data_IF_624070222463
#
_entry.id   IF_624070222463
#
_cell.length_a   1.000
_cell.length_b   1.000
_cell.length_c   1.000
_cell.angle_alpha   90.00
_cell.angle_beta   90.00
_cell.angle_gamma   90.00
#
_symmetry.space_group_name_H-M   'P 1'
#
loop_
_entity.id
_entity.type
_entity.pdbx_description
1 polymer ?
#
# COMPACT_ATOMS: atom_id res chain seq x y z
N UNK A 1 -18.28 29.98 -10.52
CA UNK A 1 -17.07 29.27 -10.12
C UNK A 1 -17.34 28.84 -8.31
N UNK A 2 -18.12 27.45 -8.37
CA UNK A 2 -18.44 26.80 -6.91
C UNK A 2 -16.95 27.53 -6.11
N UNK A 3 -16.96 27.46 -4.90
CA UNK A 3 -15.54 27.89 -4.66
C UNK A 3 -15.08 26.38 -4.33
N UNK A 4 -13.95 26.44 -4.46
CA UNK A 4 -13.30 24.81 -4.19
C UNK A 4 -13.19 24.31 -2.77
N UNK A 5 -14.03 23.25 -2.31
CA UNK A 5 -14.19 22.89 -1.50
C UNK A 5 -12.65 22.57 -0.27
N UNK A 6 -12.84 23.23 1.06
CA UNK A 6 -11.61 23.31 1.83
C UNK A 6 -10.70 21.55 1.72
N UNK A 7 -9.75 21.79 1.78
CA UNK A 7 -9.23 20.42 1.75
C UNK A 7 -8.55 19.78 3.20
N UNK A 8 -8.43 18.56 3.66
CA UNK A 8 -8.55 18.53 5.10
C UNK A 8 -6.81 18.47 5.22
N UNK A 9 -6.95 19.28 6.12
CA UNK A 9 -5.10 19.82 6.46
C UNK A 9 -4.63 17.98 7.52
N UNK A 10 -2.99 18.05 7.11
CA UNK A 10 -2.69 16.59 7.48
C UNK A 10 -1.24 16.93 8.24
N UNK A 11 -1.07 16.61 8.90
CA UNK A 11 0.60 16.71 9.17
C UNK A 11 1.28 15.53 8.75
N UNK A 12 0.54 14.10 8.45
CA UNK A 12 1.05 13.16 8.05
C UNK A 12 0.29 12.73 7.11
N UNK A 13 0.66 12.04 5.86
CA UNK A 13 -0.01 10.69 5.44
C UNK A 13 0.75 9.97 4.86
N UNK A 14 0.18 8.37 4.98
CA UNK A 14 1.13 7.64 4.68
C UNK A 14 0.67 6.31 3.60
N UNK A 15 0.64 6.34 2.14
CA UNK A 15 0.46 5.81 1.29
C UNK A 15 2.03 4.78 0.73
N UNK A 16 1.10 2.92 0.50
CA UNK A 16 2.04 2.11 0.00
C UNK A 16 1.36 1.81 -1.22
N UNK A 17 2.21 0.84 -1.97
CA UNK A 17 1.95 -0.36 -2.85
C UNK A 17 0.66 0.04 -3.97
N UNK A 18 1.10 1.17 -4.13
CA UNK A 18 0.23 2.13 -5.17
C UNK A 18 0.51 1.29 -6.84
N UNK A 19 2.11 0.40 -7.22
CA UNK A 19 2.06 -0.25 -8.48
C UNK A 19 1.63 0.90 -9.68
N UNK A 20 2.07 2.19 -9.42
CA UNK A 20 1.82 3.07 -10.85
C UNK A 20 2.62 2.25 -11.96
N UNK A 21 2.25 1.97 -13.29
CA UNK A 21 2.93 1.37 -14.27
C UNK A 21 1.65 -0.06 -14.43
N UNK A 22 1.28 -0.54 -13.39
CA UNK A 22 0.10 -1.78 -13.65
C UNK A 22 -0.97 -1.37 -13.83
N UNK A 23 -2.00 -2.03 -14.60
CA UNK A 23 -3.08 -2.05 -15.13
C UNK A 23 -4.06 -2.21 -13.57
N UNK A 24 -3.54 -2.50 -12.79
CA UNK A 24 -4.84 -2.65 -11.21
C UNK A 24 -4.72 -1.63 -10.90
N UNK A 25 -3.86 -0.54 -10.73
CA UNK A 25 -3.48 0.51 -10.38
C UNK A 25 -4.68 1.66 -10.06
N UNK A 26 -5.08 1.98 -9.10
CA UNK A 26 -6.53 3.08 -9.33
C UNK A 26 -5.65 4.88 -9.18
N UNK A 27 -4.84 4.58 -9.79
CA UNK A 27 -4.65 6.12 -10.12
C UNK A 27 -5.32 7.56 -10.26
N UNK A 28 -6.76 7.31 -10.62
CA UNK A 28 -7.45 8.13 -10.64
C UNK A 28 -8.02 8.28 -9.06
N UNK A 29 -8.04 7.39 -8.51
CA UNK A 29 -9.01 7.55 -7.18
C UNK A 29 -7.90 7.66 -6.22
N UNK A 30 -6.62 7.33 -6.37
CA UNK A 30 -5.58 7.66 -5.72
C UNK A 30 -5.33 9.55 -5.88
N UNK A 31 -5.27 10.37 -7.01
CA UNK A 31 -5.28 11.29 -7.41
C UNK A 31 -6.04 12.41 -6.90
N UNK A 32 -7.06 11.62 -6.69
CA UNK A 32 -8.60 12.45 -5.81
C UNK A 32 -8.44 12.41 -4.59
N UNK A 33 -8.19 11.43 -3.79
CA UNK A 33 -7.89 11.18 -2.64
C UNK A 33 -6.39 12.35 -2.73
N UNK A 34 -5.51 12.47 -2.92
CA UNK A 34 -4.27 13.42 -2.83
C UNK A 34 -4.95 14.71 -3.45
N UNK A 35 -5.14 14.91 -3.80
CA UNK A 35 -6.47 16.64 -4.08
C UNK A 35 -7.11 17.10 -2.89
N UNK A 36 -7.98 16.25 -2.33
CA UNK A 36 -8.67 16.17 -1.06
C UNK A 36 -7.72 16.42 0.11
N UNK A 37 -6.68 16.17 0.08
CA UNK A 37 -5.61 16.76 1.35
C UNK A 37 -4.18 17.32 1.10
N UNK A 38 -4.22 18.39 2.13
CA UNK A 38 -3.20 18.97 2.42
C UNK A 38 -2.13 19.03 3.53
N UNK A 39 -0.86 17.49 3.24
CA UNK A 39 -0.23 17.12 4.44
C UNK A 39 0.87 18.03 4.29
N UNK A 40 1.62 18.12 5.54
CA UNK A 40 2.83 18.73 5.60
C UNK A 40 3.73 18.00 5.53
N UNK A 41 3.70 16.46 5.48
CA UNK A 41 4.55 15.60 5.32
C UNK A 41 3.66 13.78 4.44
N UNK A 42 4.45 13.90 3.14
CA UNK A 42 4.10 12.30 2.94
C UNK A 42 4.69 11.28 2.61
N UNK A 43 4.26 10.43 3.26
CA UNK A 43 5.52 8.91 3.44
C UNK A 43 4.85 8.09 2.05
N UNK A 44 5.72 7.65 1.69
CA UNK A 44 5.46 6.40 0.46
C UNK A 44 6.21 5.60 0.57
N UNK A 45 5.33 4.40 1.29
CA UNK A 45 6.15 3.62 1.95
C UNK A 45 6.32 2.10 1.47
N UNK A 46 7.17 2.28 0.21
CA UNK A 46 7.56 0.97 -0.97
C UNK A 46 6.20 1.13 -1.91
N UNK A 47 6.86 0.61 -3.12
CA UNK A 47 5.82 0.22 -3.87
C UNK A 47 4.83 1.07 -4.85
N UNK A 48 5.77 2.06 -4.65
CA UNK A 48 5.00 3.42 -5.27
C UNK A 48 4.89 2.66 -7.25
N UNK A 49 5.82 2.86 -7.79
CA UNK A 49 6.40 2.30 -9.28
C UNK A 49 6.74 1.24 -9.24
N UNK A 50 6.09 0.50 -9.56
CA UNK A 50 5.69 -1.10 -10.44
C UNK A 50 6.72 -1.44 -11.52
N UNK A 51 8.61 -1.37 -10.61
CA UNK A 51 9.19 -1.95 -12.13
C UNK A 51 9.73 -3.03 -12.52
N UNK A 52 8.94 -3.82 -11.57
CA UNK A 52 9.19 -5.78 -12.45
C UNK A 52 8.33 -5.77 -13.50
N UNK A 53 6.92 -4.56 -13.62
CA UNK A 53 6.07 -4.94 -14.64
C UNK A 53 6.16 -3.71 -14.96
N UNK A 54 6.52 -3.12 -15.09
CA UNK A 54 6.77 -1.75 -16.28
C UNK A 54 7.41 -2.32 -17.38
N UNK A 55 6.07 -2.03 -18.10
CA UNK A 55 6.19 -1.89 -19.63
C UNK A 55 6.46 -1.16 -20.12
N UNK A 56 7.92 -0.40 -21.03
CA UNK A 56 8.02 0.83 -21.53
C UNK A 56 7.10 1.40 -22.70
N UNK A 57 5.69 1.21 -23.03
CA UNK A 57 4.88 1.14 -23.47
C UNK A 57 3.54 0.89 -22.87
N UNK A 58 3.49 1.12 -21.44
CA UNK A 58 2.50 1.70 -20.50
C UNK A 58 2.63 1.96 -19.14
N UNK A 59 2.15 3.43 -19.85
CA UNK A 59 2.46 4.46 -18.59
C UNK A 59 0.71 5.37 -18.85
N UNK A 60 -0.02 5.07 -18.30
CA UNK A 60 -1.49 6.21 -18.38
C UNK A 60 -1.47 6.93 -18.35
N UNK A 61 -1.64 8.62 -18.70
CA UNK A 61 -1.92 9.38 -18.24
C UNK A 61 -2.19 9.97 -16.82
N UNK A 62 -3.00 9.13 -16.18
CA UNK A 62 -3.51 9.14 -14.93
C UNK A 62 -2.37 8.92 -13.62
N UNK A 63 -1.66 8.51 -14.11
CA UNK A 63 -0.01 7.53 -13.64
C UNK A 63 0.59 9.04 -13.70
N UNK A 64 0.66 9.40 -14.70
CA UNK A 64 1.75 10.71 -15.03
C UNK A 64 1.26 12.08 -14.51
N UNK A 65 -0.42 12.47 -14.04
CA UNK A 65 -0.90 12.71 -12.98
C UNK A 65 -0.73 12.68 -11.51
N UNK A 66 -0.78 11.38 -11.06
CA UNK A 66 -0.23 11.20 -9.61
C UNK A 66 1.38 11.74 -9.40
N UNK A 67 1.95 11.64 -10.53
CA UNK A 67 3.57 11.76 -10.44
C UNK A 67 3.95 13.46 -10.14
N UNK A 68 2.86 13.81 -11.24
CA UNK A 68 2.74 15.62 -11.43
C UNK A 68 2.47 15.93 -10.09
N UNK A 69 1.34 16.12 -9.18
CA UNK A 69 0.46 15.69 -8.27
C UNK A 69 1.55 15.87 -6.96
N UNK A 70 2.10 15.17 -6.89
CA UNK A 70 3.13 14.43 -6.03
C UNK A 70 4.48 15.75 -6.34
N UNK A 71 4.95 16.08 -7.04
CA UNK A 71 5.46 17.09 -7.62
C UNK A 71 5.58 18.40 -7.39
N UNK A 72 4.10 18.52 -7.64
CA UNK A 72 3.18 19.96 -6.89
C UNK A 72 3.44 20.22 -5.59
N UNK A 73 3.20 19.43 -4.84
CA UNK A 73 3.01 19.12 -3.26
C UNK A 73 4.68 19.51 -2.73
N UNK A 74 5.86 19.05 -3.42
CA UNK A 74 6.98 19.15 -3.07
C UNK A 74 7.35 20.71 -3.24
N UNK A 75 6.74 21.37 -4.72
CA UNK A 75 6.67 23.00 -4.87
C UNK A 75 6.20 23.59 -3.59
N UNK A 76 5.27 23.50 -3.58
CA UNK A 76 4.64 24.03 -2.24
C UNK A 76 4.96 23.74 -1.16
N UNK A 77 6.25 23.05 -0.53
CA UNK A 77 6.88 22.72 0.69
C UNK A 77 6.16 21.56 1.35
N UNK A 78 5.55 21.00 0.83
CA UNK A 78 5.48 19.10 1.57
C UNK A 78 6.95 19.23 1.15
N UNK A 79 7.06 18.17 2.46
CA UNK A 79 7.87 17.27 2.67
C UNK A 79 7.70 15.70 1.79
N UNK A 80 8.80 14.85 1.33
CA UNK A 80 8.44 13.73 0.18
C UNK A 80 9.35 13.14 1.31
N UNK A 81 8.75 11.82 1.97
CA UNK A 81 9.87 10.69 2.06
C UNK A 81 9.39 9.21 1.11
N UNK A 82 10.42 9.01 0.21
CA UNK A 82 10.28 7.52 -0.12
C UNK A 82 10.39 6.78 0.29
N UNK A 83 10.32 5.82 0.84
CA UNK A 83 10.72 4.73 1.41
C UNK A 83 10.81 3.57 0.00
N UNK A 84 11.68 2.55 -0.31
CA UNK A 84 11.55 1.61 -1.07
C UNK A 84 11.32 0.24 -1.17
N UNK A 85 10.58 -0.05 -1.60
CA UNK A 85 9.90 -1.72 -1.51
C UNK A 85 10.73 -2.40 -2.15
N UNK A 86 10.15 -3.43 -2.71
CA UNK A 86 10.50 -4.53 -3.49
C UNK A 86 10.55 -4.51 -5.12
N UNK A 87 9.47 -3.85 -5.35
CA UNK A 87 9.11 -3.51 -6.81
C UNK A 87 10.08 -2.27 -7.23
N UNK A 88 9.99 -1.71 -6.42
CA UNK A 88 10.87 -0.27 -6.46
C UNK A 88 12.36 -0.73 -5.95
N UNK A 89 13.09 -2.13 -6.40
CA UNK A 89 13.89 -2.26 -6.13
C UNK A 89 15.46 -1.05 -6.12
N UNK A 90 15.36 -0.89 -7.50
CA UNK A 90 16.25 -0.09 -8.34
C UNK A 90 16.45 1.15 -7.55
N UNK A 91 15.09 1.87 -6.99
CA UNK A 91 15.69 2.95 -6.00
C UNK A 91 15.99 3.02 -5.13
N UNK A 92 16.35 1.64 -4.12
CA UNK A 92 17.10 1.41 -3.38
C UNK A 92 19.04 1.52 -3.27
N UNK A 93 19.44 1.77 -4.38
CA UNK A 93 20.21 2.76 -4.75
C UNK A 93 20.88 3.62 -4.29
N UNK A 94 19.84 4.79 -4.21
CA UNK A 94 19.27 5.92 -3.73
C UNK A 94 19.11 6.13 -2.42
N UNK A 95 18.92 5.05 -1.82
CA UNK A 95 18.66 5.67 -0.33
C UNK A 95 19.59 6.02 0.03
N UNK A 96 19.43 7.06 0.69
CA UNK A 96 20.43 8.13 1.25
C UNK A 96 20.28 9.47 1.13
N UNK A 97 19.64 9.67 -0.56
CA UNK A 97 19.58 10.77 -1.39
C UNK A 97 18.59 11.59 -0.55
N UNK A 98 18.56 13.22 -0.51
CA UNK A 98 18.30 13.95 -0.14
C UNK A 98 17.80 15.42 -1.45
N UNK A 99 17.15 15.54 -1.71
CA UNK A 99 16.97 16.76 -2.69
C UNK A 99 15.35 17.39 -2.54
N UNK A 100 16.17 18.80 -1.51
CA UNK A 100 15.07 19.53 -1.68
C UNK A 100 13.93 18.90 -0.32
N UNK A 101 12.82 19.07 -0.99
CA UNK A 101 12.08 18.15 0.41
C UNK A 101 11.80 16.89 0.26
N UNK A 102 12.53 16.21 -0.98
CA UNK A 102 12.36 14.85 -0.75
C UNK A 102 13.42 14.26 -0.48
N UNK A 103 13.29 13.18 0.27
CA UNK A 103 14.34 11.59 0.42
C UNK A 103 13.69 10.41 0.47
N UNK A 104 15.10 9.74 -0.18
CA UNK A 104 14.74 8.38 -0.45
C UNK A 104 15.55 7.79 0.27
N UNK A 105 14.89 6.37 1.16
CA UNK A 105 15.57 5.79 2.29
C UNK A 105 15.03 3.98 2.37
N UNK A 106 15.27 3.32 3.11
CA UNK A 106 14.74 1.68 3.33
C UNK A 106 14.00 1.73 4.73
N UNK A 107 14.05 2.82 5.18
CA UNK A 107 13.26 3.05 6.38
C UNK A 107 13.62 4.03 7.01
N UNK A 108 12.55 5.27 7.85
CA UNK A 108 12.77 6.50 8.46
C UNK A 108 12.02 6.35 9.82
N UNK A 109 12.02 7.02 10.70
CA UNK A 109 11.31 7.27 11.93
C UNK A 109 10.66 8.25 11.89
N UNK A 110 9.38 8.95 12.36
CA UNK A 110 9.14 10.07 12.37
C UNK A 110 8.96 10.29 14.17
N UNK A 111 9.06 11.57 14.63
CA UNK A 111 8.99 11.97 16.30
C UNK A 111 7.59 12.66 16.02
N UNK A 112 6.85 12.32 16.05
CA UNK A 112 5.58 12.59 16.36
C UNK A 112 4.81 13.21 17.90
N UNK A 113 3.96 13.84 17.97
CA UNK A 113 3.58 14.10 19.33
C UNK A 113 2.97 13.16 20.29
N UNK A 114 2.29 12.40 19.03
CA UNK A 114 1.77 11.07 19.56
C UNK A 114 2.78 10.04 20.20
N UNK A 115 4.04 10.18 19.99
CA UNK A 115 4.89 9.06 20.12
C UNK A 115 6.19 8.60 18.79
N UNK A 116 7.23 8.14 18.66
CA UNK A 116 7.82 7.53 17.32
C UNK A 116 7.19 6.58 16.72
N UNK A 117 6.92 7.07 15.72
CA UNK A 117 6.79 5.91 14.69
C UNK A 117 7.94 5.67 13.75
N UNK A 118 8.63 4.39 13.81
CA UNK A 118 9.34 3.46 12.81
C UNK A 118 8.10 2.82 11.77
N UNK A 119 8.83 3.47 10.18
CA UNK A 119 7.86 3.06 9.00
C UNK A 119 9.47 2.65 8.40
N UNK A 120 9.04 1.21 7.87
CA UNK A 120 9.61 0.52 6.91
C UNK A 120 8.88 -0.05 5.56
N UNK A 121 8.77 -0.73 4.53
CA UNK A 121 7.76 -1.48 3.36
C UNK A 121 7.70 -2.52 4.32
N UNK A 122 8.09 -3.48 4.37
CA UNK A 122 8.04 -4.96 4.69
C UNK A 122 8.24 -5.94 4.45
N UNK A 123 9.02 -6.22 3.09
CA UNK A 123 9.49 -7.35 2.47
C UNK A 123 11.10 -7.70 2.82
N UNK A 124 11.36 -6.74 3.93
CA UNK A 124 12.46 -7.36 4.23
C UNK A 124 12.50 -8.60 5.10
N UNK A 125 11.09 -8.86 5.37
CA UNK A 125 10.80 -10.39 6.39
C UNK A 125 10.42 -10.87 5.26
N UNK A 126 10.44 -10.60 4.23
CA UNK A 126 10.18 -12.11 3.22
C UNK A 126 10.57 -13.28 2.93
N UNK A 127 12.12 -12.88 3.14
CA UNK A 127 13.26 -13.68 3.13
C UNK A 127 12.89 -14.84 4.11
N UNK A 128 12.35 -14.29 5.43
CA UNK A 128 11.90 -14.95 6.50
C UNK A 128 10.73 -16.22 6.18
N UNK A 129 9.99 -15.28 5.38
CA UNK A 129 8.38 -15.53 5.10
C UNK A 129 7.79 -16.36 3.95
N UNK A 130 8.86 -16.02 2.49
CA UNK A 130 8.77 -17.07 1.56
C UNK A 130 7.99 -18.38 1.31
N UNK A 131 8.70 -19.25 2.09
CA UNK A 131 7.91 -20.53 1.90
C UNK A 131 6.48 -20.92 2.46
N UNK A 132 5.99 -19.61 3.17
CA UNK A 132 4.63 -19.69 3.46
C UNK A 132 3.38 -18.71 2.89
N UNK A 133 4.13 -18.13 2.08
CA UNK A 133 3.17 -17.17 1.13
C UNK A 133 2.45 -17.72 -0.29
N UNK A 134 3.68 -18.62 -0.48
CA UNK A 134 2.82 -19.02 -2.43
C UNK A 134 2.07 -20.41 -1.71
N UNK A 135 2.02 -20.80 -0.65
CA UNK A 135 0.89 -22.14 0.13
C UNK A 135 -1.06 -21.16 0.42
N UNK A 136 -0.24 -19.61 0.97
CA UNK A 136 -1.56 -19.15 1.58
C UNK A 136 -2.22 -18.47 0.44
N UNK A 137 -1.85 -18.40 -0.80
CA UNK A 137 -2.37 -17.65 -2.46
C UNK A 137 -2.62 -18.70 -2.63
N UNK A 138 -2.35 -19.87 -2.97
CA UNK A 138 -2.91 -21.17 -3.69
C UNK A 138 -4.36 -21.74 -2.82
N UNK A 139 -4.28 -21.05 -1.53
CA UNK A 139 -5.31 -21.96 -0.49
C UNK A 139 -6.96 -20.95 -1.11
N UNK A 140 -6.89 -19.32 -1.32
CA UNK A 140 -7.63 -18.91 -1.37
C UNK A 140 -8.49 -19.07 -2.64
N UNK A 141 -8.01 -18.99 -3.63
CA UNK A 141 -8.49 -19.00 -4.89
C UNK A 141 -9.02 -20.64 -5.05
N UNK A 142 -8.19 -21.92 -4.72
CA UNK A 142 -8.68 -22.94 -4.30
C UNK A 142 -10.02 -23.08 -3.79
N UNK A 143 -10.58 -22.21 -2.55
CA UNK A 143 -11.44 -22.73 -1.29
C UNK A 143 -12.72 -23.12 -2.42
N UNK A 144 -13.20 -21.74 -2.66
CA UNK A 144 -14.80 -21.93 -3.60
C UNK A 144 -14.68 -23.04 -5.07
N UNK A 145 -13.41 -23.11 -5.40
CA UNK A 145 -13.67 -24.25 -6.30
C UNK A 145 -14.04 -26.15 -5.65
N UNK A 146 -13.29 -26.07 -4.61
CA UNK A 146 -12.61 -27.06 -3.41
C UNK A 146 -14.40 -26.91 -2.50
N UNK A 147 -15.04 -26.32 -2.69
CA UNK A 147 -16.32 -26.24 -1.56
C UNK A 147 -17.55 -26.66 -2.91
N UNK A 148 -17.44 -26.36 -4.28
CA UNK A 148 -17.98 -26.92 -5.08
C UNK A 148 -17.23 -28.34 -5.47
N UNK A 149 -16.50 -28.76 -5.95
CA UNK A 149 -16.21 -30.02 -5.52
C UNK A 149 -16.04 -31.07 -4.79
N UNK A 150 -16.23 -30.37 -3.38
CA UNK A 150 -16.03 -31.42 -2.23
C UNK A 150 -17.98 -31.67 -2.10
N UNK A 151 -18.73 -30.89 -2.92
CA UNK A 151 -19.66 -31.12 -2.83
C UNK A 151 -20.60 -32.13 -4.12
N UNK A 152 -20.25 -31.73 -5.12
CA UNK A 152 -19.81 -33.02 -6.08
C UNK A 152 -19.35 -34.55 -5.81
N UNK A 153 -17.85 -34.19 -5.53
CA UNK A 153 -17.73 -35.51 -5.10
C UNK A 153 -18.37 -36.31 -3.92
N UNK A 154 -18.95 -35.68 -2.95
CA UNK A 154 -19.62 -36.53 -2.00
C UNK A 154 -20.67 -36.60 -2.77
N UNK A 155 -21.88 -35.84 -3.17
CA UNK A 155 -22.85 -36.56 -4.23
C UNK A 155 -23.00 -37.49 -5.22
N UNK A 156 -21.69 -37.64 -5.75
CA UNK A 156 -21.47 -39.05 -6.61
C UNK A 156 -20.85 -40.25 -5.07
N UNK A 157 -20.27 -39.82 -4.71
CA UNK A 157 -19.85 -41.25 -3.32
C UNK A 157 -21.65 -41.25 -2.51
N UNK A 158 -22.05 -40.37 -2.56
CA UNK A 158 -23.71 -41.11 -1.68
C UNK A 158 -24.45 -41.95 -2.32
N UNK A 159 -24.30 -41.76 -3.90
CA UNK A 159 -25.15 -42.68 -4.94
C UNK A 159 -24.75 -43.55 -5.14
N UNK A 160 -22.94 -43.80 -4.52
CA UNK A 160 -21.80 -45.06 -4.45
C UNK A 160 -22.16 -45.98 -3.59
N UNK A 161 -22.93 -45.31 -2.41
CA UNK A 161 -22.85 -45.89 -0.98
C UNK A 161 -21.44 -46.11 -0.26
N UNK A 162 -20.75 -45.07 -0.57
CA UNK A 162 -19.72 -44.58 0.51
C UNK A 162 -19.64 -43.70 1.18
N UNK A 163 -18.66 -43.74 2.04
CA UNK A 163 -19.14 -42.90 2.96
C UNK A 163 -17.72 -41.25 2.35
N UNK A 164 -18.70 -40.31 3.27
CA UNK A 164 -18.20 -38.88 2.59
C UNK A 164 -16.80 -38.31 2.83
N UNK A 165 -16.02 -37.24 2.17
CA UNK A 165 -14.58 -37.29 2.22
C UNK A 165 -15.26 -35.68 2.99
N UNK A 166 -14.46 -34.87 3.53
CA UNK A 166 -14.03 -33.90 4.01
C UNK A 166 -12.71 -33.17 3.45
N UNK A 167 -12.54 -32.57 2.38
CA UNK A 167 -11.51 -31.89 1.46
C UNK A 167 -11.30 -30.54 1.91
N UNK A 168 -12.57 -30.04 2.81
CA UNK A 168 -12.62 -28.33 3.34
C UNK A 168 -11.50 -28.35 4.45
N UNK A 169 -11.48 -29.51 5.07
CA UNK A 169 -11.23 -29.15 6.33
C UNK A 169 -9.09 -28.63 6.19
N UNK A 170 -8.72 -29.49 5.13
CA UNK A 170 -6.89 -28.68 4.93
C UNK A 170 -6.80 -27.66 4.32
N UNK A 171 -8.01 -27.28 3.98
CA UNK A 171 -8.02 -25.81 3.42
C UNK A 171 -8.37 -24.86 4.85
N UNK A 172 -9.49 -25.08 5.28
CA UNK A 172 -9.24 -24.04 6.39
C UNK A 172 -8.14 -23.93 7.32
N UNK A 173 -7.19 -25.47 7.89
CA UNK A 173 -6.21 -25.27 8.30
C UNK A 173 -5.17 -24.10 7.34
N UNK A 174 -5.20 -24.57 6.13
CA UNK A 174 -4.51 -23.18 5.18
C UNK A 174 -4.40 -22.19 5.73
N UNK A 175 -5.69 -21.44 5.51
CA UNK A 175 -6.24 -20.03 5.51
C UNK A 175 -5.35 -19.84 7.12
N UNK A 176 -5.66 -20.72 7.61
CA UNK A 176 -5.61 -20.08 9.54
C UNK A 176 -3.97 -20.09 9.44
N UNK A 177 -3.09 -20.88 8.45
CA UNK A 177 -1.51 -20.83 8.79
C UNK A 177 -1.20 -19.59 7.73
N UNK A 178 -2.23 -19.23 6.51
CA UNK A 178 -2.11 -17.42 6.32
C UNK A 178 -2.15 -16.21 6.99
N UNK A 179 -3.18 -16.48 7.97
CA UNK A 179 -3.71 -15.50 8.85
C UNK A 179 -2.37 -15.37 10.22
N UNK A 180 -2.16 -16.92 10.43
CA UNK A 180 -1.07 -17.12 11.78
C UNK A 180 0.65 -16.46 11.17
N UNK A 181 0.54 -16.38 9.77
CA UNK A 181 1.96 -15.69 9.14
C UNK A 181 2.05 -14.16 8.86
N UNK A 182 0.57 -13.40 8.86
CA UNK A 182 0.93 -12.43 8.98
C UNK A 182 0.51 -11.72 10.51
N UNK A 183 0.22 -12.97 11.19
CA UNK A 183 0.00 -12.60 12.89
C UNK A 183 1.68 -12.24 12.86
N UNK A 184 2.51 -13.26 12.64
CA UNK A 184 3.68 -13.41 12.76
C UNK A 184 4.54 -12.46 12.47
N UNK A 185 4.30 -11.42 11.24
CA UNK A 185 4.36 -10.84 10.55
C UNK A 185 4.35 -9.26 11.46
N UNK A 186 3.27 -9.48 12.05
CA UNK A 186 2.95 -8.28 13.03
C UNK A 186 3.75 -7.94 14.22
N UNK A 187 3.41 -9.38 14.56
CA UNK A 187 3.82 -9.56 15.92
C UNK A 187 5.44 -9.24 15.99
N UNK A 188 6.36 -10.04 14.47
CA UNK A 188 7.75 -9.70 14.66
C UNK A 188 8.36 -7.94 14.56
N UNK A 189 7.48 -7.91 13.85
CA UNK A 189 7.40 -5.91 13.62
C UNK A 189 7.49 -4.86 14.73
N UNK A 190 6.38 -5.65 15.74
CA UNK A 190 5.96 -4.94 17.14
C UNK A 190 6.99 -5.61 18.01
N UNK A 191 7.43 -6.67 17.95
CA UNK A 191 8.40 -6.91 18.76
C UNK A 191 9.98 -5.86 18.55
N UNK A 192 10.43 -5.57 17.47
CA UNK A 192 11.65 -5.19 17.11
C UNK A 192 11.54 -3.43 17.23
N UNK A 193 9.95 -3.30 16.93
CA UNK A 193 9.86 -1.85 16.99
C UNK A 193 9.65 -1.42 18.95
N UNK A 194 9.47 -2.18 19.27
CA UNK A 194 9.37 -2.26 21.34
C UNK A 194 10.67 -2.08 21.71
N UNK A 195 11.40 -3.23 21.16
CA UNK A 195 12.88 -3.53 21.45
C UNK A 195 14.03 -2.08 21.29
N UNK A 196 13.68 -1.36 20.35
CA UNK A 196 14.23 -0.17 19.97
C UNK A 196 13.38 1.16 20.65
N UNK A 197 11.90 0.99 21.21
CA UNK A 197 11.79 1.83 21.75
C UNK A 197 10.68 2.69 21.17
N UNK A 198 10.11 1.78 19.72
CA UNK A 198 9.01 2.83 18.95
C UNK A 198 7.48 2.47 19.57
N UNK A 199 6.43 3.36 19.47
CA UNK A 199 5.37 3.25 20.21
C UNK A 199 4.51 2.81 18.93
N UNK A 200 4.88 3.32 17.54
CA UNK A 200 4.08 3.11 16.42
C UNK A 200 5.26 2.04 15.61
N UNK A 201 4.58 1.19 14.54
CA UNK A 201 5.16 0.59 13.53
C UNK A 201 4.35 0.34 12.57
N UNK A 202 4.63 1.15 11.42
CA UNK A 202 3.87 0.85 9.81
C UNK A 202 4.46 0.67 9.03
N UNK A 203 3.58 -0.33 8.37
CA UNK A 203 4.22 -0.84 7.12
C UNK A 203 3.46 -0.91 6.03
N UNK A 204 4.13 -1.88 4.63
CA UNK A 204 3.09 -1.82 3.34
C UNK A 204 2.76 -2.76 3.39
N UNK A 205 3.22 -3.58 1.97
CA UNK A 205 3.49 -4.92 1.19
C UNK A 205 2.78 -5.70 1.65
N UNK A 206 2.14 -6.36 2.87
CA UNK A 206 1.00 -7.39 3.21
C UNK A 206 -0.14 -6.82 2.57
N UNK A 207 -0.65 -5.64 1.85
CA UNK A 207 -1.79 -5.33 1.48
C UNK A 207 -2.98 -5.71 2.62
N UNK A 208 -2.88 -5.87 3.73
CA UNK A 208 -3.70 -6.04 5.09
C UNK A 208 -3.92 -4.59 5.59
N UNK A 209 -4.76 -3.50 5.08
CA UNK A 209 -4.88 -2.03 5.62
C UNK A 209 -5.32 -2.60 7.55
N UNK A 210 -4.53 -1.72 8.79
CA UNK A 210 -4.84 -2.39 9.72
C UNK A 210 -4.46 -1.00 11.15
N UNK A 211 -4.99 -0.66 11.93
CA UNK A 211 -4.58 -0.02 13.42
C UNK A 211 -4.89 -0.78 14.15
N UNK A 212 -3.68 -1.32 14.63
CA UNK A 212 -4.22 -2.66 15.60
C UNK A 212 -2.73 -2.48 17.06
N UNK A 213 -3.57 -2.31 18.35
CA UNK A 213 -2.56 -2.62 19.21
C UNK A 213 -1.80 -4.17 19.18
N UNK A 214 -0.61 -4.54 19.58
CA UNK A 214 0.16 -5.47 19.57
C UNK A 214 0.96 -5.62 20.92
N UNK A 215 0.32 -6.51 21.90
CA UNK A 215 1.40 -6.89 23.03
C UNK A 215 2.88 -7.61 22.52
N UNK A 216 3.35 -6.98 23.08
CA UNK A 216 5.05 -7.14 23.14
C UNK A 216 5.84 -7.77 24.96
N UNK A 217 6.84 -8.46 24.61
CA UNK A 217 7.59 -8.66 26.09
C UNK A 217 7.86 -7.25 26.21
N UNK A 218 8.09 -6.00 26.10
CA UNK A 218 8.55 -4.74 26.34
C UNK A 218 7.38 -3.79 26.61
N UNK A 219 6.61 -4.56 26.27
CA UNK A 219 5.04 -3.64 26.41
C UNK A 219 4.31 -3.50 25.07
N UNK A 220 2.92 -2.69 24.46
CA UNK A 220 2.78 -2.32 23.62
C UNK A 220 2.94 -1.68 22.56
N UNK A 221 2.59 -2.03 21.31
CA UNK A 221 3.13 -1.30 20.34
C UNK A 221 1.93 -1.63 18.95
N UNK A 222 1.50 0.01 18.78
CA UNK A 222 0.30 0.13 17.73
C UNK A 222 0.85 -0.76 16.51
N UNK A 223 0.64 -1.39 15.69
CA UNK A 223 1.17 -1.91 14.40
C UNK A 223 0.02 -1.30 13.65
N UNK A 224 0.18 -0.56 12.69
CA UNK A 224 -0.31 0.24 11.44
C UNK A 224 0.12 -0.44 9.96
N UNK A 225 -0.99 -0.37 9.08
CA UNK A 225 -0.30 -0.53 7.60
C UNK A 225 -1.27 0.21 6.81
N UNK A 226 -0.58 0.72 5.45
CA UNK A 226 -1.70 1.49 5.01
C UNK A 226 -2.50 0.93 4.08
N UNK A 227 -2.37 -0.27 3.45
CA UNK A 227 -2.73 -1.04 2.71
C UNK A 227 -2.53 -0.78 1.62
N UNK A 228 -2.98 -0.73 0.33
CA UNK A 228 -2.89 -0.48 -0.91
C UNK A 228 -3.80 0.27 -2.03
N UNK A 229 -2.95 1.13 -3.10
CA UNK A 229 -4.45 1.34 -4.08
C UNK A 229 -4.37 0.58 -5.17
N UNK A 230 -4.86 -0.83 -4.82
CA UNK A 230 -4.86 -1.91 -6.02
C UNK A 230 -6.33 -2.51 -5.77
N UNK A 231 -6.39 -3.05 -4.13
CA UNK A 231 -7.60 -3.71 -4.18
C UNK A 231 -8.17 -2.89 -2.72
N UNK A 232 -7.51 -1.68 -1.71
CA UNK A 232 -7.88 -1.59 -0.21
C UNK A 232 -8.63 -0.17 -0.48
N UNK A 233 -7.71 0.69 -1.72
CA UNK A 233 -7.78 2.06 -1.52
C UNK A 233 -7.72 2.95 -0.35
N UNK A 234 -6.91 2.65 0.18
CA UNK A 234 -6.50 3.33 2.03
C UNK A 234 -5.31 4.05 1.85
N UNK A 235 -5.61 4.88 3.26
CA UNK A 235 -3.91 5.37 3.39
C UNK A 235 -4.11 5.44 5.19
N UNK A 236 -2.88 5.72 5.11
CA UNK A 236 -2.79 6.39 7.41
C UNK A 236 -2.58 7.57 7.08
N UNK A 237 -3.22 8.57 7.94
CA UNK A 237 -3.36 9.96 8.22
C UNK A 237 -3.40 9.99 9.80
N UNK A 238 -2.26 11.31 9.92
CA UNK A 238 -2.37 11.64 11.40
C UNK A 238 -1.97 13.04 11.33
N UNK A 239 -3.03 13.84 12.42
CA UNK A 239 -3.49 14.90 12.73
C UNK A 239 -3.20 14.84 14.13
N UNK A 240 -2.57 16.03 14.84
CA UNK A 240 -2.58 16.36 16.40
C UNK A 240 -3.70 15.72 16.99
N UNK A 241 -4.85 15.88 16.58
CA UNK A 241 -6.39 16.04 17.34
C UNK A 241 -6.69 14.89 17.17
N UNK A 242 -6.36 13.88 16.51
CA UNK A 242 -7.10 12.49 15.83
C UNK A 242 -6.03 10.86 15.90
N UNK A 243 -4.38 11.88 16.33
CA UNK A 243 -3.63 10.63 15.54
C UNK A 243 -3.94 10.21 14.84
N UNK A 244 -3.12 8.77 14.71
CA UNK A 244 -3.40 7.97 13.59
C UNK A 244 -4.97 7.63 13.10
N UNK A 245 -5.11 7.62 11.99
CA UNK A 245 -6.14 7.06 11.68
C UNK A 245 -6.30 6.52 10.01
N UNK A 246 -7.10 5.45 9.79
CA UNK A 246 -7.06 4.64 8.07
C UNK A 246 -8.02 5.29 7.77
N UNK A 247 -8.00 5.72 6.94
CA UNK A 247 -8.61 6.15 5.55
C UNK A 247 -9.06 5.49 4.82
N UNK A 248 -10.53 5.49 4.80
CA UNK A 248 -10.89 4.23 3.44
C UNK A 248 -11.79 5.08 2.40
N UNK A 249 -11.41 4.98 0.93
CA UNK A 249 -11.68 5.84 -0.19
C UNK A 249 -13.21 5.49 -0.28
N UNK A 250 -13.60 4.33 -0.26
CA UNK A 250 -15.01 3.58 -0.57
C UNK A 250 -16.23 3.96 1.14
N UNK A 251 -15.38 4.63 2.29
CA UNK A 251 -16.17 5.14 3.05
C UNK A 251 -16.53 6.46 2.93
N UNK A 252 -15.65 7.34 2.11
CA UNK A 252 -15.87 8.85 2.21
C UNK A 252 -16.63 9.02 0.71
N UNK A 253 -18.24 9.57 1.52
CA UNK A 253 -18.84 10.12 0.50
C UNK A 253 -18.76 11.22 0.05
N UNK A 254 -17.83 12.04 -0.08
CA UNK A 254 -17.13 13.15 -1.14
C UNK A 254 -17.17 12.25 -2.19
N UNK A 255 -15.35 10.61 -2.08
CA UNK A 255 -14.73 10.47 -3.13
C UNK A 255 -16.12 9.39 -3.92
N UNK A 256 -17.23 9.38 -3.55
CA UNK A 256 -18.32 8.62 -4.13
C UNK A 256 -19.35 9.41 -5.28
N UNK A 257 -19.17 11.02 -5.10
CA UNK A 257 -19.98 11.83 -5.96
C UNK A 257 -18.85 11.68 -7.42
N UNK A 258 -19.30 11.89 -9.02
CA UNK A 258 -18.99 12.44 -9.83
C UNK A 258 -17.83 13.39 -9.84
N UNK A 259 -16.29 12.80 -10.44
CA UNK A 259 -15.52 13.36 -10.43
C UNK A 259 -15.74 14.92 -11.05
N UNK A 260 -15.51 15.77 -11.03
CA UNK A 260 -15.09 17.51 -11.58
C UNK A 260 -14.75 17.25 -12.64
N UNK A 261 -14.70 17.71 -13.98
CA UNK A 261 -13.36 17.97 -15.12
C UNK A 261 -12.00 18.34 -14.77
N UNK A 262 -11.22 17.71 -15.00
CA UNK A 262 -9.77 18.22 -14.67
C UNK A 262 -9.73 19.37 -15.05
N UNK A 263 -9.20 20.83 -14.83
CA UNK A 263 -8.90 21.71 -15.75
C UNK A 263 -7.71 21.45 -16.63
N UNK A 264 -6.76 20.39 -15.63
CA UNK A 264 -5.15 20.09 -16.20
C UNK A 264 -5.41 18.89 -17.34
N UNK A 265 -6.99 18.30 -17.46
CA UNK A 265 -7.23 17.06 -18.23
C UNK A 265 -6.54 17.55 -20.08
N UNK A 266 -6.63 18.75 -20.18
CA UNK A 266 -6.16 19.15 -21.54
C UNK A 266 -4.26 19.50 -21.89
N UNK A 267 -3.95 17.93 -22.42
CA UNK A 267 -2.61 17.85 -23.00
C UNK A 267 -1.06 18.14 -22.50
N UNK A 268 -1.31 18.72 -21.44
CA UNK A 268 0.16 18.67 -20.52
C UNK A 268 0.63 17.30 -20.09
N UNK A 269 -0.31 16.42 -19.59
CA UNK A 269 0.26 14.75 -19.21
C UNK A 269 0.81 13.89 -20.27
N UNK A 270 0.38 14.15 -21.38
CA UNK A 270 0.94 13.76 -22.96
C UNK A 270 2.18 14.04 -23.10
N UNK A 271 2.62 15.10 -23.13
CA UNK A 271 3.36 15.94 -24.23
C UNK A 271 4.60 16.15 -23.09
N UNK A 272 4.38 15.76 -21.64
CA UNK A 272 5.37 15.83 -20.66
C UNK A 272 6.06 14.07 -20.65
N UNK A 273 5.09 13.56 -20.89
CA UNK A 273 5.66 11.98 -20.75
C UNK A 273 6.35 11.40 -22.08
N UNK A 274 6.52 12.30 -23.31
CA UNK A 274 6.73 11.93 -24.23
C UNK A 274 7.73 12.89 -24.39
N UNK A 275 8.18 13.89 -24.01
CA UNK A 275 9.13 14.84 -23.89
C UNK A 275 10.26 14.04 -23.05
N UNK A 276 9.99 13.14 -21.51
CA UNK A 276 10.83 12.77 -21.33
C UNK A 276 11.21 11.31 -21.46
N UNK A 277 10.34 10.52 -22.12
CA UNK A 277 10.61 9.38 -23.15
C UNK A 277 11.86 9.76 -24.37
N UNK A 278 11.26 10.73 -24.91
CA UNK A 278 12.89 11.35 -25.81
C UNK A 278 14.06 11.32 -25.21
N UNK A 279 13.66 11.88 -24.07
CA UNK A 279 15.08 12.62 -23.46
C UNK A 279 16.10 11.08 -23.26
N UNK A 280 15.09 9.90 -22.56
CA UNK A 280 15.91 8.64 -22.47
C UNK A 280 15.89 7.80 -23.49
N UNK A 281 15.52 8.05 -24.50
CA UNK A 281 16.05 7.48 -25.61
C UNK A 281 17.14 7.70 -26.19
N UNK A 282 17.36 9.23 -26.14
CA UNK A 282 18.65 9.91 -26.44
C UNK A 282 19.92 9.88 -26.18
N UNK A 283 19.74 8.79 -25.19
CA UNK A 283 21.22 8.70 -24.25
C UNK A 283 22.03 7.76 -25.47
N UNK A 284 23.19 7.94 -25.52
CA UNK A 284 23.77 7.06 -26.49
C UNK A 284 24.58 6.09 -25.46
#
# INVERSE_FOLDING_TARGET
MSKPTPRRQLEVVVISDVHLGTYGCHAGELLRYLRSIRPKVVVLNGDIVDIWQFSKNYWPAAHMRVVRHLVGLLAKGTRIHYITGNHDELLRRFAGTRLGGLSIANKMVLDLPAGKTWLFHGDVFDVTMRHARWLARLGAHGYDALILLNRVVNFVLNKLGRPRVALSKAVKDRVKGAVSLVGNFEQTAATIAADAGYRYVACGHIHQPAIKPVQTKRGEVVYLNSGDWVENLTALEYSTATGWQLYQYAADPSMQLPALPDPDDLDTADILLSSLLAEFNMAP
#
